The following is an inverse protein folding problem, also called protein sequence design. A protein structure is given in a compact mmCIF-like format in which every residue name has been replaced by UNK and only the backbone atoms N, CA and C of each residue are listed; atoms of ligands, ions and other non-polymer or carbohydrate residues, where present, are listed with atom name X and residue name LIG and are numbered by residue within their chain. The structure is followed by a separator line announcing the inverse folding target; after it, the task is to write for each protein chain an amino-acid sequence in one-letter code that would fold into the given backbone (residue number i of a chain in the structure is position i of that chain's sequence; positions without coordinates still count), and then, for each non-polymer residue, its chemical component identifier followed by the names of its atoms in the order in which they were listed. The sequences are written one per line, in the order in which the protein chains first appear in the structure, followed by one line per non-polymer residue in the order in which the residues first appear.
data_IF_149310794646
#
_entry.id   IF_149310794646
#
_cell.length_a   1.000
_cell.length_b   1.000
_cell.length_c   1.000
_cell.angle_alpha   90.00
_cell.angle_beta   90.00
_cell.angle_gamma   90.00
#
_symmetry.space_group_name_H-M   'P 1'
#
loop_
_entity.id
_entity.type
_entity.pdbx_description
1 polymer ?
#
# COMPACT_ATOMS: atom_id res chain seq x y z
N UNK A 1 -8.97 37.90 15.25
CA UNK A 1 -8.85 36.67 14.35
C UNK A 1 -10.52 36.72 14.36
N UNK A 2 -11.00 36.25 13.31
CA UNK A 2 -12.25 35.55 13.28
C UNK A 2 -12.33 34.01 13.21
N UNK A 3 -12.88 33.60 14.48
CA UNK A 3 -12.87 32.30 14.90
C UNK A 3 -13.49 31.43 13.25
N UNK A 4 -12.69 29.51 13.12
CA UNK A 4 -13.17 29.14 11.64
C UNK A 4 -13.98 27.96 12.26
N UNK A 5 -15.61 28.33 12.06
CA UNK A 5 -16.40 27.93 12.36
C UNK A 5 -17.46 26.60 11.17
N UNK A 6 -16.78 27.60 10.07
CA UNK A 6 -17.84 26.78 9.36
C UNK A 6 -17.14 25.61 8.39
N UNK A 7 -18.17 24.54 7.69
CA UNK A 7 -17.11 23.77 7.17
C UNK A 7 -16.66 23.88 5.77
N UNK A 8 -15.87 23.50 4.92
CA UNK A 8 -15.24 23.81 3.77
C UNK A 8 -15.92 23.65 2.84
N UNK A 9 -16.33 24.57 1.82
CA UNK A 9 -16.85 24.27 0.93
C UNK A 9 -16.59 23.01 -0.51
N UNK A 10 -17.40 22.30 -1.32
CA UNK A 10 -16.78 21.38 -2.50
C UNK A 10 -15.33 22.63 -2.81
N UNK A 11 -15.78 23.62 -3.16
CA UNK A 11 -14.67 24.48 -4.25
C UNK A 11 -13.24 24.35 -3.48
N UNK A 12 -13.00 25.03 -2.32
CA UNK A 12 -11.96 24.67 -1.44
C UNK A 12 -11.58 23.65 -1.24
N UNK A 13 -12.63 22.46 -1.00
CA UNK A 13 -11.91 21.09 -1.09
C UNK A 13 -11.14 20.39 -2.44
N UNK A 14 -11.84 21.02 -3.56
CA UNK A 14 -10.95 20.94 -5.08
C UNK A 14 -10.00 21.93 -5.06
N UNK A 15 -9.53 22.90 -4.64
CA UNK A 15 -8.80 23.33 -4.52
C UNK A 15 -7.74 22.78 -4.05
N UNK A 16 -7.64 22.39 -2.72
CA UNK A 16 -7.12 21.51 -1.80
C UNK A 16 -6.59 20.55 -2.88
N UNK A 17 -7.33 19.77 -3.37
CA UNK A 17 -6.62 18.46 -4.08
C UNK A 17 -6.23 18.86 -5.05
N UNK A 18 -6.91 20.23 -6.04
CA UNK A 18 -5.36 20.60 -7.29
C UNK A 18 -4.14 21.29 -6.44
N UNK A 19 -3.87 21.55 -5.54
CA UNK A 19 -2.88 22.02 -4.73
C UNK A 19 -1.92 20.29 -4.19
N UNK A 20 -2.40 19.30 -4.90
CA UNK A 20 -2.06 17.78 -4.12
C UNK A 20 -2.15 18.11 -2.51
N UNK A 21 -2.81 18.80 -1.56
CA UNK A 21 -2.85 18.75 -0.37
C UNK A 21 -4.31 17.78 -0.35
N UNK A 22 -3.95 16.13 -0.02
CA UNK A 22 -5.03 15.03 0.07
C UNK A 22 -4.32 14.46 1.72
N UNK A 23 -4.98 14.09 2.11
CA UNK A 23 -4.81 13.20 3.46
C UNK A 23 -4.25 11.98 3.16
N UNK A 24 -3.18 11.77 3.55
CA UNK A 24 -2.65 10.36 3.25
C UNK A 24 -2.36 9.70 4.47
N UNK A 25 -2.56 8.16 4.51
CA UNK A 25 -1.66 7.48 4.83
C UNK A 25 -0.73 6.43 4.81
N UNK A 26 0.85 7.25 5.68
CA UNK A 26 1.63 6.29 4.48
C UNK A 26 1.55 4.80 4.29
N UNK A 27 1.05 4.31 5.74
CA UNK A 27 0.91 3.08 5.67
C UNK A 27 -0.66 1.83 5.28
N UNK A 28 -1.46 2.64 4.96
CA UNK A 28 -2.34 1.87 4.36
C UNK A 28 -1.92 1.60 3.41
N UNK A 29 -1.17 1.77 2.54
CA UNK A 29 -0.82 1.17 1.07
C UNK A 29 0.40 -0.04 1.72
N UNK A 30 1.02 -0.35 2.33
CA UNK A 30 1.77 -1.26 3.37
C UNK A 30 0.99 -2.21 3.53
N UNK A 31 0.13 -2.06 4.36
CA UNK A 31 -1.14 -2.76 4.97
C UNK A 31 -2.24 -4.08 4.21
N UNK A 32 -2.63 -2.95 2.81
CA UNK A 32 -3.15 -3.12 1.76
C UNK A 32 -2.97 -3.99 0.66
N UNK A 33 -1.34 -3.73 0.55
CA UNK A 33 -0.70 -4.48 -0.54
C UNK A 33 -0.75 -5.65 0.29
N UNK A 34 -0.13 -5.98 1.43
CA UNK A 34 0.29 -7.49 2.13
C UNK A 34 -1.06 -8.00 2.28
N UNK A 35 -2.13 -7.32 2.43
CA UNK A 35 -3.41 -7.91 2.48
C UNK A 35 -3.67 -8.60 1.20
N UNK A 36 -3.66 -8.15 0.59
CA UNK A 36 -4.39 -8.36 -0.83
C UNK A 36 -3.15 -9.30 -1.77
N UNK A 37 -2.30 -9.45 -1.13
CA UNK A 37 -1.08 -10.17 -1.78
C UNK A 37 -1.33 -11.85 -0.97
N UNK A 38 -0.97 -11.93 0.20
CA UNK A 38 -1.87 -12.56 1.18
C UNK A 38 -2.75 -13.64 0.77
N UNK A 39 -4.00 -12.78 0.35
CA UNK A 39 -5.56 -13.66 0.22
C UNK A 39 -5.14 -13.77 -1.24
N UNK A 40 -4.17 -13.37 -2.36
CA UNK A 40 -4.47 -13.64 -3.27
C UNK A 40 -3.68 -15.28 -3.42
N UNK A 41 -2.22 -14.89 -2.28
CA UNK A 41 -1.21 -15.63 -2.18
C UNK A 41 -2.46 -17.59 -1.63
N UNK A 42 -3.60 -16.84 -0.17
CA UNK A 42 -3.84 -18.30 -0.06
C UNK A 42 -4.90 -18.61 -0.99
N UNK A 43 -5.45 -18.03 -2.26
CA UNK A 43 -6.65 -18.88 -3.06
C UNK A 43 -5.71 -19.73 -4.18
N UNK A 44 -4.47 -18.84 -4.46
CA UNK A 44 -3.90 -19.71 -5.71
C UNK A 44 -2.88 -20.79 -5.47
N UNK A 45 -2.08 -20.31 -4.21
CA UNK A 45 -1.10 -21.26 -3.55
C UNK A 45 -1.01 -22.75 -3.32
N UNK A 46 -2.64 -23.14 -2.61
CA UNK A 46 -2.49 -24.88 -3.25
C UNK A 46 -2.46 -25.09 -4.32
N UNK A 47 -2.68 -24.68 -5.15
CA UNK A 47 -3.13 -25.05 -6.46
C UNK A 47 -1.43 -24.98 -7.29
N UNK A 48 -0.96 -24.39 -7.01
CA UNK A 48 0.37 -24.13 -7.04
C UNK A 48 1.14 -24.81 -6.44
N UNK A 49 0.90 -25.53 -5.47
CA UNK A 49 1.61 -26.26 -4.66
C UNK A 49 1.77 -28.20 -5.02
N UNK A 50 -0.07 -28.09 -6.19
CA UNK A 50 -0.33 -29.14 -6.27
C UNK A 50 0.26 -29.31 -7.21
N UNK A 51 0.37 -28.17 -8.76
CA UNK A 51 1.34 -28.34 -9.80
C UNK A 51 2.90 -28.58 -9.64
N UNK A 52 3.07 -28.18 -8.60
CA UNK A 52 5.06 -28.41 -8.40
C UNK A 52 4.95 -29.66 -7.85
N UNK A 53 4.33 -29.93 -7.11
CA UNK A 53 4.18 -31.53 -7.00
C UNK A 53 4.34 -32.52 -7.57
N UNK A 54 3.74 -32.34 -9.03
CA UNK A 54 3.18 -33.08 -10.03
C UNK A 54 4.19 -33.08 -10.71
N UNK A 55 5.13 -31.43 -11.33
CA UNK A 55 6.39 -31.43 -12.20
C UNK A 55 7.69 -32.29 -11.57
N UNK A 56 7.39 -32.12 -10.38
CA UNK A 56 8.74 -33.23 -9.54
C UNK A 56 8.72 -34.28 -9.67
N UNK A 57 7.33 -34.85 -9.47
CA UNK A 57 6.86 -36.11 -9.25
C UNK A 57 7.24 -36.67 -11.35
N UNK A 58 6.46 -36.08 -12.07
CA UNK A 58 6.93 -36.28 -13.26
C UNK A 58 8.76 -36.23 -13.41
N UNK A 59 9.64 -35.29 -13.10
CA UNK A 59 11.13 -35.22 -13.11
C UNK A 59 11.47 -36.38 -12.52
N UNK A 60 11.25 -36.88 -11.60
CA UNK A 60 11.64 -37.85 -10.80
C UNK A 60 11.21 -39.44 -11.33
N UNK A 61 10.64 -39.37 -11.68
CA UNK A 61 9.83 -40.90 -12.86
C UNK A 61 10.16 -40.56 -14.03
N UNK A 62 11.09 -39.62 -14.69
CA UNK A 62 11.50 -39.88 -16.10
C UNK A 62 12.84 -40.99 -16.27
N UNK A 63 13.03 -41.96 -16.84
CA UNK A 63 13.96 -42.60 -17.04
C UNK A 63 15.05 -42.15 -16.95
N UNK A 64 15.99 -42.51 -15.94
CA UNK A 64 17.54 -42.22 -16.01
C UNK A 64 17.44 -41.60 -17.11
N UNK A 65 17.99 -40.42 -17.31
CA UNK A 65 19.12 -40.00 -18.56
C UNK A 65 19.25 -40.80 -19.57
N UNK A 66 18.78 -40.91 -20.57
CA UNK A 66 18.41 -42.11 -21.61
C UNK A 66 20.00 -41.78 -22.26
N UNK A 67 20.86 -42.45 -21.73
CA UNK A 67 22.30 -42.83 -22.21
C UNK A 67 22.21 -43.58 -23.60
N UNK A 68 21.12 -43.64 -24.03
CA UNK A 68 20.93 -44.35 -25.42
C UNK A 68 20.65 -43.43 -26.68
N UNK A 69 21.07 -41.93 -26.84
CA UNK A 69 20.93 -41.28 -27.82
C UNK A 69 22.34 -40.70 -27.61
N UNK A 70 23.43 -40.85 -28.19
CA UNK A 70 24.26 -40.60 -28.38
C UNK A 70 25.26 -39.13 -28.14
N UNK A 71 24.23 -38.28 -27.01
CA UNK A 71 24.88 -37.16 -26.20
C UNK A 71 25.40 -37.37 -25.25
N UNK A 72 26.14 -36.45 -24.55
CA UNK A 72 26.87 -36.64 -23.28
C UNK A 72 26.31 -36.53 -22.38
N UNK A 73 26.38 -37.26 -21.30
CA UNK A 73 25.54 -37.27 -19.94
C UNK A 73 25.24 -35.72 -19.52
N UNK A 74 26.11 -35.07 -19.69
CA UNK A 74 26.12 -32.99 -19.13
C UNK A 74 25.06 -32.77 -20.50
N UNK A 75 24.46 -32.96 -21.53
CA UNK A 75 23.75 -32.60 -22.57
C UNK A 75 22.51 -32.79 -22.19
N UNK A 76 22.05 -34.09 -22.03
CA UNK A 76 20.97 -34.64 -21.00
C UNK A 76 20.27 -34.00 -19.84
N UNK A 77 21.19 -33.91 -18.75
CA UNK A 77 21.08 -33.64 -17.66
C UNK A 77 21.10 -32.03 -17.80
N UNK A 78 21.99 -30.94 -18.55
CA UNK A 78 21.78 -29.48 -19.04
C UNK A 78 20.01 -29.33 -19.93
N UNK A 79 19.57 -30.59 -20.12
CA UNK A 79 18.44 -30.00 -21.05
C UNK A 79 17.20 -30.19 -20.20
N UNK A 80 17.22 -31.56 -19.17
CA UNK A 80 16.45 -31.85 -18.11
C UNK A 80 16.59 -30.22 -17.13
N UNK A 81 17.31 -29.78 -17.11
CA UNK A 81 17.29 -28.53 -16.21
C UNK A 81 16.56 -27.73 -16.72
N UNK A 82 17.24 -26.76 -17.74
CA UNK A 82 16.18 -25.59 -18.63
C UNK A 82 15.14 -25.99 -18.86
N UNK A 83 14.41 -27.57 -18.72
CA UNK A 83 12.97 -28.09 -19.35
C UNK A 83 12.19 -27.49 -18.02
N UNK A 84 12.69 -27.97 -16.71
CA UNK A 84 12.56 -28.05 -15.69
C UNK A 84 12.50 -26.65 -15.12
N UNK A 85 13.38 -25.63 -15.46
CA UNK A 85 13.09 -24.16 -14.90
C UNK A 85 12.19 -23.44 -15.75
N UNK A 86 11.98 -24.07 -16.97
CA UNK A 86 11.16 -23.12 -17.96
C UNK A 86 9.84 -23.06 -17.54
N UNK A 87 9.48 -24.77 -17.42
CA UNK A 87 8.06 -25.71 -16.77
C UNK A 87 7.62 -24.76 -15.62
N UNK A 88 8.84 -24.69 -14.24
CA UNK A 88 8.84 -24.35 -13.15
C UNK A 88 8.45 -21.96 -13.47
N UNK A 89 9.03 -21.59 -14.39
CA UNK A 89 9.00 -20.38 -14.57
C UNK A 89 7.33 -20.06 -15.01
N UNK A 90 7.39 -21.23 -15.95
CA UNK A 90 5.93 -20.70 -16.65
C UNK A 90 4.41 -21.03 -15.46
N UNK A 91 4.96 -21.90 -14.27
CA UNK A 91 3.66 -21.79 -13.49
C UNK A 91 3.69 -20.81 -12.21
N UNK A 92 5.24 -20.01 -12.14
CA UNK A 92 5.26 -19.08 -10.95
C UNK A 92 5.15 -17.61 -11.96
N UNK A 93 5.63 -17.67 -12.69
CA UNK A 93 4.76 -16.48 -13.73
C UNK A 93 3.68 -15.70 -13.48
N UNK A 94 2.49 -16.49 -13.88
CA UNK A 94 1.05 -15.71 -13.79
C UNK A 94 1.03 -14.93 -12.48
N UNK A 95 1.45 -15.93 -11.36
CA UNK A 95 1.14 -15.58 -9.67
C UNK A 95 1.93 -14.31 -9.16
N UNK A 96 3.27 -14.21 -10.09
CA UNK A 96 3.76 -13.39 -9.69
C UNK A 96 3.55 -11.69 -10.54
N UNK A 97 2.66 -12.05 -11.47
CA UNK A 97 2.25 -10.96 -11.98
C UNK A 97 1.17 -10.57 -11.32
N UNK A 98 0.49 -11.83 -11.43
CA UNK A 98 -1.20 -11.39 -10.41
C UNK A 98 -0.62 -10.43 -9.27
N UNK A 99 0.49 -11.16 -8.29
CA UNK A 99 0.57 -10.50 -7.02
C UNK A 99 1.27 -8.29 -7.64
N UNK A 100 1.66 -8.50 -8.79
CA UNK A 100 2.49 -7.06 -8.82
C UNK A 100 1.16 -6.35 -9.29
N UNK A 101 0.28 -6.86 -10.20
CA UNK A 101 -0.88 -6.53 -10.43
C UNK A 101 -1.56 -5.70 -9.39
N UNK A 102 -1.96 -6.39 -8.06
CA UNK A 102 -2.47 -6.95 -6.93
C UNK A 102 -1.78 -5.31 -6.59
N UNK A 103 -0.53 -5.20 -6.22
CA UNK A 103 -0.20 -4.19 -5.21
C UNK A 103 0.18 -3.20 -6.05
N UNK A 104 0.51 -2.77 -7.32
CA UNK A 104 0.52 -1.43 -8.37
C UNK A 104 -1.33 -1.38 -7.79
N UNK A 105 -2.28 -2.23 -8.14
CA UNK A 105 -3.87 -1.65 -8.40
C UNK A 105 -4.04 -0.65 -6.83
N UNK A 106 -3.72 -1.44 -5.72
CA UNK A 106 -3.97 -0.63 -4.47
C UNK A 106 -2.96 0.62 -4.13
N UNK A 107 -1.77 0.63 -4.85
CA UNK A 107 -1.02 2.00 -4.85
C UNK A 107 -1.90 3.06 -5.26
N UNK A 108 -2.55 2.45 -6.88
CA UNK A 108 -3.16 3.91 -7.48
C UNK A 108 -4.41 3.87 -7.04
N UNK A 109 -4.88 3.04 -6.53
CA UNK A 109 -6.78 3.07 -5.43
C UNK A 109 -6.32 4.23 -4.18
N UNK A 110 -5.23 4.10 -3.75
CA UNK A 110 -4.71 4.74 -2.66
C UNK A 110 -4.26 6.08 -2.79
N UNK A 111 -3.08 6.63 -3.95
CA UNK A 111 -2.79 7.45 -4.13
C UNK A 111 -3.33 8.48 -5.04
N UNK A 112 -4.12 8.10 -5.52
CA UNK A 112 -5.23 8.11 -6.67
C UNK A 112 -4.50 8.33 -8.14
N UNK A 113 -4.31 9.26 -9.49
CA UNK A 113 -3.60 9.58 -10.23
C UNK A 113 -3.32 10.96 -10.14
N UNK A 114 -2.53 11.03 -8.58
CA UNK A 114 -1.71 12.44 -8.00
C UNK A 114 -0.83 12.60 -8.87
N UNK A 115 -0.08 12.71 -10.10
CA UNK A 115 0.67 13.35 -11.00
C UNK A 115 0.86 14.34 -10.48
N UNK A 116 1.21 15.16 -9.68
CA UNK A 116 1.43 16.55 -9.39
C UNK A 116 2.53 17.10 -9.65
N UNK A 117 3.43 17.37 -10.78
CA UNK A 117 4.42 17.95 -11.38
C UNK A 117 4.85 19.21 -10.81
N UNK A 118 4.24 19.85 -10.16
CA UNK A 118 4.11 20.92 -9.54
C UNK A 118 4.93 20.81 -7.85
N UNK A 119 5.11 19.11 -7.40
CA UNK A 119 5.91 19.29 -6.16
C UNK A 119 7.40 19.12 -6.89
N UNK A 120 8.19 18.79 -7.69
CA UNK A 120 8.76 18.30 -8.22
C UNK A 120 9.91 19.75 -8.38
N UNK A 121 9.75 20.90 -7.76
CA UNK A 121 10.20 22.25 -7.84
C UNK A 121 11.15 21.85 -6.30
N UNK A 122 12.16 22.27 -6.11
CA UNK A 122 12.83 22.67 -4.72
C UNK A 122 12.55 23.81 -3.89
N UNK A 123 11.74 23.76 -3.15
CA UNK A 123 11.28 24.82 -2.31
C UNK A 123 12.74 25.31 -1.54
N UNK A 124 13.58 26.07 -1.48
CA UNK A 124 14.27 26.41 -0.36
C UNK A 124 14.01 26.53 0.95
N UNK A 125 12.58 26.77 1.15
CA UNK A 125 12.10 27.28 2.11
C UNK A 125 11.91 26.18 3.19
N UNK A 126 12.30 24.91 2.73
CA UNK A 126 11.43 23.25 3.38
C UNK A 126 12.79 23.19 3.75
N UNK A 127 14.29 24.50 4.12
CA UNK A 127 15.55 23.67 4.67
C UNK A 127 16.15 24.44 5.90
N UNK A 128 15.14 25.48 6.50
CA UNK A 128 15.50 25.81 7.59
C UNK A 128 15.39 25.24 8.97
N UNK A 129 16.66 24.95 9.59
CA UNK A 129 16.23 23.93 10.35
C UNK A 129 15.51 24.04 11.79
N UNK A 130 15.76 25.64 11.93
CA UNK A 130 15.28 26.20 13.81
C UNK A 130 13.98 26.26 13.28
N UNK A 131 12.54 26.14 12.15
CA UNK A 131 11.57 25.88 12.90
C UNK A 131 11.26 24.53 12.45
N UNK A 132 11.50 23.39 11.95
CA UNK A 132 11.57 21.82 12.08
C UNK A 132 12.25 21.83 13.72
N UNK A 133 13.15 21.80 14.46
CA UNK A 133 13.03 21.76 15.72
C UNK A 133 12.05 22.29 16.84
N UNK A 134 11.15 23.19 16.39
CA UNK A 134 10.55 23.81 17.05
C UNK A 134 8.91 23.13 17.01
N UNK A 135 9.29 22.55 15.81
CA UNK A 135 7.93 21.63 15.20
C UNK A 135 7.96 20.18 15.77
N UNK A 136 9.19 19.78 15.64
CA UNK A 136 9.43 18.26 16.70
C UNK A 136 8.90 18.22 18.15
N UNK A 137 8.68 19.23 18.41
CA UNK A 137 8.31 19.30 20.26
C UNK A 137 6.95 20.06 20.64
N UNK A 138 6.16 19.99 19.00
CA UNK A 138 4.69 20.67 19.50
C UNK A 138 4.03 19.45 19.89
N UNK A 139 3.34 19.80 20.63
CA UNK A 139 2.18 18.77 21.08
C UNK A 139 1.64 17.70 19.66
N UNK A 140 1.83 18.30 18.58
CA UNK A 140 0.93 17.32 17.59
C UNK A 140 2.18 16.61 17.42
N UNK A 141 3.60 16.78 17.79
CA UNK A 141 4.59 15.73 17.11
C UNK A 141 4.39 14.42 18.52
N UNK A 142 3.80 15.03 19.64
CA UNK A 142 4.51 14.00 20.65
C UNK A 142 2.81 13.29 20.80
N UNK A 143 1.84 13.52 20.42
CA UNK A 143 1.02 13.07 20.10
C UNK A 143 0.59 11.62 19.02
N UNK A 144 1.57 11.54 17.63
CA UNK A 144 2.16 10.99 17.15
C UNK A 144 2.84 10.14 17.15
N UNK A 145 3.96 10.22 18.06
CA UNK A 145 4.89 9.59 18.76
C UNK A 145 4.47 8.39 19.84
N UNK A 146 3.12 8.53 20.36
CA UNK A 146 2.13 7.79 21.43
C UNK A 146 1.20 7.04 20.04
N UNK A 147 0.97 7.63 19.23
CA UNK A 147 0.23 6.64 18.53
C UNK A 147 0.91 5.26 17.95
N UNK A 148 2.50 5.97 17.40
CA UNK A 148 3.49 5.10 16.83
C UNK A 148 3.91 4.28 17.81
N UNK A 149 4.01 4.53 18.73
CA UNK A 149 3.92 3.55 20.10
C UNK A 149 2.78 2.35 20.39
N UNK A 150 1.68 2.81 20.31
CA UNK A 150 0.85 1.88 19.90
C UNK A 150 0.24 0.85 19.10
N UNK A 151 0.59 1.54 17.99
CA UNK A 151 0.94 0.88 17.00
C UNK A 151 1.71 -0.48 17.16
N UNK A 152 3.11 -0.12 17.59
CA UNK A 152 4.51 -0.94 17.83
C UNK A 152 3.92 -2.47 18.57
N UNK A 153 3.59 -1.71 19.59
CA UNK A 153 2.72 -2.12 21.17
C UNK A 153 2.00 -3.51 20.66
N UNK A 154 0.87 -2.87 19.58
CA UNK A 154 -0.28 -3.88 19.28
C UNK A 154 0.85 -4.95 18.01
N UNK A 155 1.38 -4.28 17.16
CA UNK A 155 2.22 -5.84 16.27
C UNK A 155 2.89 -6.59 17.04
N UNK A 156 3.48 -6.01 18.22
CA UNK A 156 3.83 -7.28 19.39
C UNK A 156 2.88 -8.29 19.85
N UNK A 157 2.00 -7.32 20.41
CA UNK A 157 1.45 -8.25 21.24
C UNK A 157 0.16 -9.11 20.10
N UNK A 158 0.09 -8.82 18.59
CA UNK A 158 0.12 -9.56 18.05
C UNK A 158 0.68 -10.64 17.50
N UNK A 159 2.04 -10.36 17.32
CA UNK A 159 3.46 -11.20 16.79
C UNK A 159 3.12 -12.36 18.11
N UNK A 160 3.28 -12.11 19.16
CA UNK A 160 3.48 -12.89 20.56
C UNK A 160 2.27 -14.05 20.72
N UNK A 161 0.95 -13.25 20.53
CA UNK A 161 -0.20 -13.99 20.15
C UNK A 161 -0.37 -15.05 19.14
N UNK A 162 0.43 -14.86 17.88
CA UNK A 162 0.44 -15.76 17.23
C UNK A 162 1.32 -16.72 17.02
N UNK A 163 2.64 -16.61 17.66
CA UNK A 163 3.89 -17.61 18.15
C UNK A 163 3.27 -18.50 18.74
N UNK A 164 2.84 -17.68 19.93
CA UNK A 164 2.24 -18.66 20.72
C UNK A 164 0.98 -20.02 20.40
N UNK A 165 0.13 -19.57 19.60
CA UNK A 165 -0.93 -20.01 18.83
C UNK A 165 -0.19 -21.46 17.62
N UNK A 166 0.45 -20.50 17.19
CA UNK A 166 1.63 -21.51 16.38
C UNK A 166 2.41 -22.47 17.22
N UNK A 167 3.17 -22.20 17.98
CA UNK A 167 3.88 -23.63 18.44
C UNK A 167 3.66 -24.68 19.07
N UNK A 168 2.29 -25.30 19.67
CA UNK A 168 1.53 -26.44 19.40
C UNK A 168 1.66 -27.27 18.14
N UNK A 169 1.41 -26.54 17.00
CA UNK A 169 1.22 -27.02 15.81
C UNK A 169 2.44 -27.36 15.15
N UNK A 170 3.61 -26.21 15.73
CA UNK A 170 4.79 -26.29 14.95
C UNK A 170 5.42 -27.75 15.79
N UNK A 171 5.36 -28.04 17.07
CA UNK A 171 5.94 -29.02 17.64
C UNK A 171 5.58 -30.14 16.92
N UNK A 172 4.30 -30.73 16.65
CA UNK A 172 3.43 -32.02 16.02
C UNK A 172 4.08 -31.89 14.66
N UNK A 173 4.86 -30.86 14.06
CA UNK A 173 4.79 -30.85 12.15
C UNK A 173 6.07 -32.05 12.46
N UNK A 174 6.96 -32.21 13.06
CA UNK A 174 7.89 -33.25 13.05
C UNK A 174 7.56 -34.77 13.11
N UNK A 175 6.58 -35.23 13.71
CA UNK A 175 5.39 -36.31 13.46
C UNK A 175 4.89 -36.51 12.20
N UNK A 176 4.78 -35.63 11.39
CA UNK A 176 3.72 -35.43 10.33
C UNK A 176 4.03 -35.62 9.01
N UNK A 177 3.85 -36.30 7.80
CA UNK A 177 4.43 -36.87 6.53
C UNK A 177 4.88 -35.26 5.92
N UNK A 178 5.21 -35.25 5.17
CA UNK A 178 6.11 -34.02 4.95
C UNK A 178 5.07 -33.29 4.00
N UNK A 179 4.25 -33.95 3.15
CA UNK A 179 3.15 -33.00 2.22
C UNK A 179 2.06 -32.43 3.48
N UNK A 180 1.38 -33.25 4.17
CA UNK A 180 0.95 -32.13 5.27
C UNK A 180 1.72 -31.36 6.03
N UNK A 181 3.14 -31.47 6.34
CA UNK A 181 4.19 -30.72 6.98
C UNK A 181 4.10 -29.73 6.49
N UNK A 182 4.14 -29.37 4.62
CA UNK A 182 4.44 -28.68 3.89
C UNK A 182 2.99 -27.57 4.08
N UNK A 183 1.95 -28.13 3.87
CA UNK A 183 0.85 -27.55 4.23
C UNK A 183 0.62 -26.85 4.92
N UNK A 184 0.53 -27.49 6.41
CA UNK A 184 0.22 -26.75 7.51
C UNK A 184 1.24 -25.36 7.62
N UNK A 185 2.55 -25.46 7.29
CA UNK A 185 3.13 -24.58 7.48
C UNK A 185 2.87 -22.94 6.19
N UNK A 186 2.54 -23.73 5.55
CA UNK A 186 1.95 -22.88 4.15
C UNK A 186 0.70 -22.22 4.89
N UNK A 187 -0.32 -22.97 6.03
CA UNK A 187 -1.30 -22.12 6.00
C UNK A 187 -1.36 -21.32 7.30
N UNK A 188 -0.25 -21.80 8.34
CA UNK A 188 0.61 -20.66 9.67
C UNK A 188 1.28 -19.41 8.58
N UNK A 189 1.48 -19.59 7.85
CA UNK A 189 2.40 -18.53 7.08
C UNK A 189 1.13 -17.39 6.44
N UNK A 190 -0.16 -17.77 6.07
CA UNK A 190 -0.95 -17.20 5.59
C UNK A 190 -1.82 -16.63 6.76
N UNK A 191 -1.99 -17.34 7.63
CA UNK A 191 -2.39 -16.93 8.82
C UNK A 191 -1.62 -15.63 9.13
N UNK A 192 -0.62 -15.92 9.54
CA UNK A 192 0.38 -14.64 9.98
C UNK A 192 0.38 -13.60 9.45
N UNK A 193 0.28 -13.67 8.51
CA UNK A 193 0.42 -12.53 7.27
C UNK A 193 -0.70 -12.03 7.24
N UNK A 194 -1.97 -12.83 7.40
CA UNK A 194 -2.87 -12.00 7.77
C UNK A 194 -3.51 -11.51 8.83
N UNK A 195 -3.06 -11.75 9.74
CA UNK A 195 -3.28 -11.53 10.96
C UNK A 195 -2.98 -9.85 11.61
N UNK A 196 -1.12 -10.05 11.15
CA UNK A 196 0.03 -8.74 11.20
C UNK A 196 -1.20 -7.51 10.18
N UNK A 197 -1.43 -7.85 8.82
CA UNK A 197 -1.68 -7.07 8.20
C UNK A 197 -3.16 -6.31 8.33
N UNK A 198 -3.68 -7.03 8.77
CA UNK A 198 -4.99 -6.72 9.39
C UNK A 198 -4.88 -6.08 10.74
N UNK A 199 -3.76 -6.11 11.71
CA UNK A 199 -4.00 -5.05 12.85
C UNK A 199 -2.78 -3.80 11.90
N UNK A 200 -2.28 -3.44 10.90
CA UNK A 200 -1.33 -2.87 10.45
C UNK A 200 -2.36 -1.89 9.61
N UNK A 201 -3.80 -2.74 9.06
CA UNK A 201 -4.42 -2.00 8.39
C UNK A 201 -5.15 -1.28 9.12
N UNK A 202 -5.68 -1.74 10.45
CA UNK A 202 -6.65 -1.25 11.66
C UNK A 202 -6.01 -0.06 11.88
N UNK A 203 -4.83 0.43 12.48
CA UNK A 203 -3.96 1.25 12.75
C UNK A 203 -3.90 2.54 11.16
N UNK A 204 -3.55 1.87 9.95
CA UNK A 204 -3.63 3.01 8.60
C UNK A 204 -4.68 3.47 8.67
N UNK A 205 -5.92 2.89 8.87
CA UNK A 205 -7.40 3.33 8.85
C UNK A 205 -7.51 4.43 9.82
N UNK A 206 -6.75 4.17 10.76
CA UNK A 206 -6.73 5.05 12.44
C UNK A 206 -5.89 6.32 12.22
N UNK A 207 -4.82 6.19 11.12
CA UNK A 207 -4.12 7.28 10.85
C UNK A 207 -4.97 8.26 9.59
N UNK A 208 -5.37 7.46 9.27
CA UNK A 208 -6.12 7.82 7.85
C UNK A 208 -7.30 9.08 8.05
N UNK A 209 -8.11 8.51 9.26
CA UNK A 209 -9.01 9.39 9.77
C UNK A 209 -8.45 10.19 10.72
N UNK A 210 -7.80 10.31 11.40
CA UNK A 210 -6.93 11.63 12.41
C UNK A 210 -6.17 12.32 11.20
N UNK A 211 -5.80 12.01 10.24
CA UNK A 211 -5.02 12.59 9.26
C UNK A 211 -6.49 13.69 8.09
N UNK A 212 -7.49 12.73 8.06
CA UNK A 212 -8.71 13.14 7.19
C UNK A 212 -9.38 14.15 8.32
N UNK A 213 -9.77 13.90 9.71
CA UNK A 213 -9.98 15.12 10.74
C UNK A 213 -9.15 16.42 10.71
N UNK A 214 -8.11 16.23 10.74
CA UNK A 214 -7.07 17.28 10.84
C UNK A 214 -6.92 18.09 9.84
N UNK A 215 -7.26 17.19 8.50
CA UNK A 215 -7.40 18.39 7.05
C UNK A 215 -8.27 19.11 7.00
N UNK A 216 -9.69 18.45 7.72
CA UNK A 216 -11.30 18.84 7.55
C UNK A 216 -11.07 20.07 8.30
N UNK A 217 -10.56 20.15 9.29
CA UNK A 217 -10.39 21.08 10.37
C UNK A 217 -9.51 22.45 10.14
N UNK A 218 -8.30 22.40 9.26
CA UNK A 218 -7.42 23.19 8.62
C UNK A 218 -8.02 23.81 7.34
N UNK A 219 -9.06 23.26 6.47
CA UNK A 219 -10.19 23.66 5.48
C UNK A 219 -11.01 24.70 6.06
N UNK A 220 -11.48 24.64 7.68
CA UNK A 220 -12.25 25.42 8.14
C UNK A 220 -12.52 26.72 8.05
N UNK A 221 -13.64 27.42 7.80
CA UNK A 221 -13.50 28.19 6.96
C UNK A 221 -14.05 29.73 8.28
N UNK A 222 -13.56 31.02 8.24
CA UNK A 222 -14.67 31.84 9.07
C UNK A 222 -15.88 32.50 8.60
N UNK A 223 -16.77 32.88 9.00
CA UNK A 223 -17.71 33.74 8.52
C UNK A 223 -17.83 34.27 7.13
N UNK A 224 -16.57 35.55 7.32
CA UNK A 224 -15.85 36.02 6.36
C UNK A 224 -15.62 35.40 5.01
N UNK A 225 -14.16 34.61 5.36
CA UNK A 225 -14.53 34.04 3.81
C UNK A 225 -15.24 33.16 3.22
N UNK A 226 -16.69 32.61 4.22
CA UNK A 226 -17.44 32.40 3.66
C UNK A 226 -18.54 33.20 2.78
N UNK A 227 -18.74 33.91 3.19
CA UNK A 227 -19.46 35.23 1.92
C UNK A 227 -18.35 35.71 1.35
N UNK A 228 -17.24 35.68 1.49
CA UNK A 228 -16.31 35.83 0.32
C UNK A 228 -17.06 34.92 -0.47
N UNK A 229 -16.34 33.81 -0.42
CA UNK A 229 -16.67 32.74 -1.63
C UNK A 229 -17.92 32.56 -2.35
N UNK A 230 -19.27 32.69 -1.41
CA UNK A 230 -19.76 32.76 -2.02
C UNK A 230 -20.42 33.92 -2.93
N UNK A 231 -19.85 34.85 -2.38
CA UNK A 231 -19.84 35.87 -3.74
C UNK A 231 -19.26 35.74 -4.89
N UNK A 232 -18.05 35.62 -4.91
CA UNK A 232 -16.78 35.31 -6.07
C UNK A 232 -17.85 34.12 -6.36
N UNK A 233 -18.74 33.23 -5.83
CA UNK A 233 -19.13 32.54 -7.34
C UNK A 233 -20.74 32.45 -7.57
N UNK A 234 -21.38 33.50 -7.14
CA UNK A 234 -22.13 34.00 -7.53
C UNK A 234 -22.31 34.96 -9.03
N UNK A 235 -20.85 35.71 -8.64
CA UNK A 235 -20.01 36.55 -9.51
C UNK A 235 -19.48 35.99 -10.44
N UNK A 236 -19.25 34.55 -10.90
CA UNK A 236 -19.15 33.24 -12.10
C UNK A 236 -20.21 32.90 -12.48
N UNK A 237 -21.35 33.07 -11.97
CA UNK A 237 -22.30 32.52 -12.13
C UNK A 237 -23.24 33.07 -12.88
N UNK A 238 -23.60 34.36 -12.56
CA UNK A 238 -24.16 35.91 -13.44
C UNK A 238 -22.78 36.72 -13.72
N UNK A 239 -21.97 36.67 -14.91
CA UNK A 239 -21.00 37.61 -15.12
C UNK A 239 -21.88 38.57 -15.69
N UNK A 240 -21.81 39.58 -14.95
CA UNK A 240 -22.30 41.09 -15.18
C UNK A 240 -21.92 42.12 -16.48
N UNK A 241 -22.47 41.85 -17.47
CA UNK A 241 -21.90 42.75 -18.73
C UNK A 241 -20.64 43.62 -18.89
N UNK A 242 -20.59 44.60 -18.00
CA UNK A 242 -19.55 45.07 -17.61
C UNK A 242 -18.39 44.67 -17.11
N UNK A 243 -17.64 42.90 -17.36
CA UNK A 243 -16.84 42.96 -16.93
C UNK A 243 -15.97 42.43 -18.31
N UNK A 244 -16.43 42.89 -19.51
CA UNK A 244 -15.62 42.98 -20.62
C UNK A 244 -15.22 44.01 -21.09
N UNK A 245 -15.13 44.99 -20.70
CA UNK A 245 -14.48 46.10 -20.94
C UNK A 245 -13.35 47.33 -20.30
N UNK A 246 -12.46 46.22 -19.23
CA UNK A 246 -11.44 46.24 -19.12
C UNK A 246 -9.91 46.12 -19.77
N UNK A 247 -9.77 47.29 -20.63
CA UNK A 247 -8.94 46.89 -21.58
C UNK A 247 -7.59 46.48 -20.93
N UNK A 248 -6.78 45.24 -21.59
CA UNK A 248 -5.33 44.72 -20.92
C UNK A 248 -4.41 46.31 -21.52
N UNK A 249 -4.18 46.64 -19.95
CA UNK A 249 -2.80 47.70 -20.20
C UNK A 249 -1.62 46.47 -20.61
N UNK A 250 -0.82 47.09 -21.53
CA UNK A 250 0.92 46.95 -22.11
C UNK A 250 1.41 47.32 -21.10
N UNK A 251 2.63 45.98 -20.20
CA UNK A 251 3.22 46.60 -19.15
C UNK A 251 4.51 46.68 -20.22
N UNK A 252 4.64 48.33 -20.22
CA UNK A 252 6.43 48.69 -20.93
C UNK A 252 7.88 48.11 -19.25
#
# INVERSE_FOLDING_TARGET
MSEKIHPPTPRRRQQAKEQGRVPRSGEMVAAGSLLATTGLLAWCGPALASEMMELIGQSMQQPRITLDTGDSPIDGAFRLIVRSVFALGLLVAPMCLAMMMCAVAFNLLQTGWAVTPRRLQPSLERLSPGRKAGELLSARTLAGFGILLLRLAALIATSVYLIRDCLPEIATLAQRPLPESAASVFHMMVRCCGWVGTTLLIFAVLDYALAWWHHERDLMMSEQELREELRNSEATRHPSPQARTRPVQPVS
#
